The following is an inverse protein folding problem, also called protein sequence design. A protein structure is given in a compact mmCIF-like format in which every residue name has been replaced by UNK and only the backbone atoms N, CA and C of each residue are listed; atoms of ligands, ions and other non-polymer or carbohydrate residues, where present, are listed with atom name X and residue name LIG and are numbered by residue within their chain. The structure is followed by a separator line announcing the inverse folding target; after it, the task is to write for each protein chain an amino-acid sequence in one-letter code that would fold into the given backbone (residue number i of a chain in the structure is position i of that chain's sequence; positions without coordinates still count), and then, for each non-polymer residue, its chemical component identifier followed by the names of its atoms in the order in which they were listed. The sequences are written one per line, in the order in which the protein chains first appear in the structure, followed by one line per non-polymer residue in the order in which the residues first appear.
data_IF_049903732673
#
_entry.id   IF_049903732673
#
_cell.length_a   1.000
_cell.length_b   1.000
_cell.length_c   1.000
_cell.angle_alpha   90.00
_cell.angle_beta   90.00
_cell.angle_gamma   90.00
#
_symmetry.space_group_name_H-M   'P 1'
#
loop_
_entity.id
_entity.type
_entity.pdbx_description
1 polymer ?
#
# COMPACT_ATOMS: atom_id res chain seq x y z
N UNK A 1 9.49 1.33 -8.17
CA UNK A 1 10.30 0.10 -8.65
C UNK A 1 9.89 -0.20 -10.42
N UNK A 2 10.80 -0.97 -10.92
CA UNK A 2 10.93 -1.73 -12.00
C UNK A 2 9.42 -2.24 -12.78
N UNK A 3 8.67 -2.50 -12.11
CA UNK A 3 6.91 -3.44 -12.49
C UNK A 3 5.77 -2.49 -12.07
N UNK A 4 6.34 -0.98 -11.29
CA UNK A 4 4.81 -0.18 -11.58
C UNK A 4 4.41 0.76 -12.72
N UNK A 5 3.36 1.19 -12.89
CA UNK A 5 2.65 1.64 -13.38
C UNK A 5 3.57 2.52 -14.16
N UNK A 6 3.82 2.94 -15.72
CA UNK A 6 4.62 3.46 -16.38
C UNK A 6 5.87 3.36 -15.90
N UNK A 7 5.87 2.57 -15.37
CA UNK A 7 7.81 1.94 -15.67
C UNK A 7 8.03 0.98 -16.77
N UNK A 8 9.66 0.93 -16.73
CA UNK A 8 10.14 0.23 -17.92
C UNK A 8 9.57 -1.23 -17.89
N UNK A 9 9.04 -2.10 -16.54
CA UNK A 9 8.99 -3.04 -17.01
C UNK A 9 7.78 -3.75 -16.31
N UNK A 10 6.60 -2.81 -16.48
CA UNK A 10 5.12 -2.72 -16.17
C UNK A 10 4.81 -3.66 -16.61
N UNK A 11 4.03 -4.88 -16.35
CA UNK A 11 3.54 -5.62 -16.83
C UNK A 11 2.05 -5.38 -17.87
N UNK A 12 1.66 -4.43 -17.94
CA UNK A 12 0.51 -3.74 -17.99
C UNK A 12 0.75 -2.86 -19.21
N UNK A 13 1.88 -2.94 -19.63
CA UNK A 13 2.30 -2.57 -20.88
C UNK A 13 2.13 -0.93 -21.40
N UNK A 14 1.80 -0.04 -19.61
CA UNK A 14 1.31 1.78 -19.72
C UNK A 14 2.52 2.26 -20.40
N UNK A 15 2.19 3.15 -21.27
CA UNK A 15 3.47 4.13 -21.75
C UNK A 15 3.95 4.46 -20.68
N UNK A 16 5.05 4.29 -20.94
CA UNK A 16 6.51 4.75 -19.85
C UNK A 16 5.90 6.76 -19.65
N UNK A 17 6.44 7.15 -18.45
CA UNK A 17 6.33 8.04 -18.08
C UNK A 17 7.68 9.23 -18.65
N UNK A 18 6.74 10.63 -19.21
CA UNK A 18 7.79 11.23 -19.61
C UNK A 18 8.50 12.44 -18.90
N UNK A 19 7.84 12.63 -18.07
CA UNK A 19 8.03 13.65 -17.19
C UNK A 19 8.44 12.77 -15.59
N UNK A 20 8.04 11.62 -15.49
CA UNK A 20 8.10 11.36 -14.17
C UNK A 20 7.09 11.35 -13.23
N UNK A 21 6.09 11.86 -13.48
CA UNK A 21 4.76 11.26 -12.97
C UNK A 21 3.97 10.25 -12.80
N UNK A 22 3.29 9.59 -11.64
CA UNK A 22 2.77 8.23 -11.92
C UNK A 22 1.69 8.56 -12.46
N UNK A 23 0.63 7.61 -12.32
CA UNK A 23 -0.79 7.59 -12.00
C UNK A 23 -1.94 8.41 -11.24
N UNK A 24 -1.11 8.85 -10.22
CA UNK A 24 -1.85 9.47 -9.52
C UNK A 24 -0.87 10.86 -9.55
N UNK A 25 -2.17 12.06 -9.77
CA UNK A 25 -1.29 13.61 -9.85
C UNK A 25 -0.71 13.36 -8.36
N UNK A 26 0.47 13.99 -8.32
CA UNK A 26 1.15 14.43 -7.37
C UNK A 26 2.38 13.22 -6.85
N UNK A 27 2.40 12.01 -7.43
CA UNK A 27 3.10 11.34 -6.92
C UNK A 27 3.91 10.92 -7.91
N UNK A 28 5.12 10.04 -7.81
CA UNK A 28 6.05 9.64 -8.81
C UNK A 28 6.19 8.33 -9.50
N UNK A 29 6.73 7.92 -10.52
CA UNK A 29 6.63 6.90 -11.32
C UNK A 29 7.88 6.00 -10.10
N UNK A 30 7.68 4.84 -9.46
CA UNK A 30 8.18 3.67 -9.09
C UNK A 30 9.45 4.30 -7.67
N UNK A 31 7.96 5.01 -6.65
CA UNK A 31 7.92 4.87 -5.52
C UNK A 31 7.06 4.44 -4.80
N UNK A 32 5.77 4.01 -4.97
CA UNK A 32 4.73 3.23 -4.40
C UNK A 32 5.28 2.34 -3.87
N UNK A 33 5.97 1.33 -3.51
CA UNK A 33 6.86 0.55 -2.66
C UNK A 33 7.17 1.29 -1.49
N UNK A 34 7.58 2.46 -1.44
CA UNK A 34 8.26 3.30 -0.84
C UNK A 34 7.44 3.91 0.40
N UNK A 35 5.91 4.43 -0.60
CA UNK A 35 4.86 5.19 0.32
C UNK A 35 4.15 3.64 1.20
N UNK A 36 4.08 2.72 0.63
CA UNK A 36 3.43 1.39 1.06
C UNK A 36 4.38 1.17 2.44
N UNK A 37 5.80 1.03 2.27
CA UNK A 37 6.56 1.42 3.82
C UNK A 37 6.64 1.93 4.36
N UNK A 38 6.21 3.09 4.32
CA UNK A 38 6.00 4.55 5.06
C UNK A 38 4.90 4.58 5.64
N UNK A 39 3.79 4.17 4.82
CA UNK A 39 2.63 4.46 5.59
C UNK A 39 2.17 2.68 6.51
N UNK A 40 3.14 1.93 6.76
CA UNK A 40 2.79 0.92 7.76
C UNK A 40 3.59 1.93 8.93
N UNK A 41 5.11 2.55 8.61
CA UNK A 41 5.85 2.87 9.40
C UNK A 41 5.54 4.34 10.17
N UNK A 42 4.44 4.84 9.26
CA UNK A 42 3.62 6.12 10.19
C UNK A 42 2.52 5.82 10.55
N UNK A 43 1.82 4.62 10.51
CA UNK A 43 1.03 4.24 11.79
C UNK A 43 1.51 3.85 12.78
N UNK A 44 1.51 4.59 13.95
CA UNK A 44 1.93 4.65 15.33
C UNK A 44 0.55 4.26 16.18
N UNK A 45 1.31 3.30 16.95
CA UNK A 45 0.06 3.67 18.46
C UNK A 45 -0.48 4.48 18.86
N UNK A 46 -1.37 4.88 19.52
CA UNK A 46 -1.90 6.02 19.98
C UNK A 46 -1.08 6.34 21.29
N UNK A 47 -0.39 5.45 22.09
CA UNK A 47 0.67 5.91 22.96
C UNK A 47 1.87 5.86 22.80
N UNK A 48 2.10 5.77 21.51
CA UNK A 48 3.64 6.13 21.00
C UNK A 48 4.55 5.17 21.09
N UNK A 49 4.50 4.06 21.98
CA UNK A 49 5.14 2.62 22.05
C UNK A 49 5.38 2.04 21.39
N UNK A 50 6.01 2.06 20.22
CA UNK A 50 6.78 1.26 19.57
C UNK A 50 6.61 -0.20 19.01
N UNK A 51 6.43 -0.90 20.86
CA UNK A 51 6.41 -2.30 21.24
C UNK A 51 5.47 -2.58 20.17
N UNK A 52 3.97 -2.51 20.11
CA UNK A 52 2.92 -3.06 19.19
C UNK A 52 3.66 -2.78 18.16
N UNK A 53 2.98 -4.02 17.09
CA UNK A 53 3.01 -4.26 16.27
C UNK A 53 2.23 -3.74 14.85
N UNK A 54 0.80 -3.31 15.26
CA UNK A 54 0.00 -3.08 14.59
C UNK A 54 -0.17 -1.27 15.13
N UNK A 55 -0.31 -0.33 14.27
CA UNK A 55 -0.47 0.91 14.89
C UNK A 55 -1.86 1.55 15.17
N UNK A 56 -2.00 2.69 14.68
CA UNK A 56 -3.06 3.32 15.11
C UNK A 56 -4.42 2.99 13.98
N UNK A 57 -3.85 2.89 12.82
CA UNK A 57 -5.15 3.03 11.45
C UNK A 57 -5.15 1.22 11.34
N UNK A 58 -4.42 0.56 11.86
CA UNK A 58 -4.07 -0.64 11.58
C UNK A 58 -3.18 -0.99 9.90
N UNK A 59 -2.23 -0.75 9.32
CA UNK A 59 -2.01 -1.19 8.31
C UNK A 59 -0.97 -2.22 8.30
N UNK A 60 -1.25 -3.26 7.67
CA UNK A 60 -0.64 -4.53 8.12
C UNK A 60 1.07 -3.82 7.94
N UNK A 61 1.68 -5.21 8.41
CA UNK A 61 3.65 -4.99 8.50
C UNK A 61 3.73 -4.83 7.36
N UNK A 62 4.63 -3.42 7.04
CA UNK A 62 4.83 -3.41 5.93
C UNK A 62 6.67 -3.40 5.49
N UNK A 63 7.47 -4.16 4.39
CA UNK A 63 8.59 -4.07 4.82
C UNK A 63 9.19 -3.67 2.83
N UNK A 64 10.27 -3.17 2.90
CA UNK A 64 11.12 -3.10 1.97
C UNK A 64 12.12 -4.25 1.50
N UNK A 65 11.83 -5.15 0.36
CA UNK A 65 12.40 -6.27 0.45
C UNK A 65 13.32 -6.44 -0.80
N UNK A 66 14.12 -7.53 -1.33
CA UNK A 66 15.00 -7.43 -1.97
C UNK A 66 14.12 -9.17 -2.38
N UNK A 67 13.24 -9.43 -3.89
CA UNK A 67 13.33 -11.00 -3.95
C UNK A 67 13.60 -11.36 -5.06
N UNK A 68 13.83 -12.67 -5.37
CA UNK A 68 14.05 -13.05 -7.35
C UNK A 68 12.65 -14.27 -7.10
N UNK A 69 11.62 -14.12 -7.63
CA UNK A 69 10.94 -15.29 -8.30
C UNK A 69 10.96 -15.13 -9.95
N UNK A 70 10.40 -16.39 -10.71
CA UNK A 70 10.14 -16.83 -11.60
C UNK A 70 9.33 -16.14 -12.58
N UNK A 71 8.63 -15.79 -11.77
CA UNK A 71 6.99 -15.08 -12.48
C UNK A 71 6.77 -13.81 -12.44
N UNK A 72 8.17 -13.06 -12.01
CA UNK A 72 8.85 -11.65 -12.02
C UNK A 72 8.81 -11.28 -13.26
N UNK A 73 8.38 -9.83 -14.30
CA UNK A 73 8.81 -9.68 -15.22
C UNK A 73 10.02 -9.23 -15.92
N UNK A 74 10.99 -10.35 -16.09
CA UNK A 74 12.59 -10.00 -16.45
C UNK A 74 12.47 -9.87 -17.64
N UNK A 75 12.51 -8.67 -18.79
CA UNK A 75 12.29 -8.80 -19.76
C UNK A 75 13.77 -9.87 -20.86
N UNK A 76 15.02 -9.71 -20.02
CA UNK A 76 16.21 -10.17 -20.19
C UNK A 76 16.44 -11.30 -19.24
N UNK A 77 15.43 -12.43 -19.32
CA UNK A 77 15.77 -13.54 -18.93
C UNK A 77 16.87 -13.57 -17.61
N UNK A 78 16.21 -14.56 -16.71
CA UNK A 78 17.15 -14.81 -15.68
C UNK A 78 18.26 -15.68 -16.04
N UNK A 79 19.94 -14.76 -16.34
CA UNK A 79 20.94 -15.72 -16.31
C UNK A 79 21.72 -16.34 -15.16
N UNK A 80 21.53 -15.82 -14.39
CA UNK A 80 21.75 -17.26 -13.20
C UNK A 80 20.99 -16.38 -11.81
N UNK A 81 20.94 -17.11 -10.34
CA UNK A 81 20.30 -16.91 -9.24
C UNK A 81 21.67 -15.75 -8.72
N UNK A 82 21.63 -14.86 -9.13
CA UNK A 82 22.38 -13.44 -9.01
C UNK A 82 21.62 -12.74 -8.07
N UNK A 83 22.32 -12.08 -6.71
CA UNK A 83 21.35 -11.01 -6.25
C UNK A 83 20.93 -9.55 -6.96
N UNK A 84 21.76 -9.42 -8.19
CA UNK A 84 21.72 -8.30 -9.11
C UNK A 84 20.18 -8.34 -9.87
N UNK A 85 19.66 -9.39 -9.69
CA UNK A 85 18.49 -9.61 -10.66
C UNK A 85 17.44 -10.18 -9.43
N UNK A 86 17.46 -9.80 -8.40
CA UNK A 86 16.50 -9.44 -7.35
C UNK A 86 15.89 -8.59 -6.98
N UNK A 87 14.39 -8.76 -7.85
CA UNK A 87 13.64 -7.01 -7.83
C UNK A 87 13.38 -6.42 -6.07
N UNK A 88 13.65 -5.23 -6.45
CA UNK A 88 13.24 -4.54 -5.58
C UNK A 88 11.79 -3.93 -4.98
N UNK A 89 11.05 -4.08 -3.92
CA UNK A 89 9.70 -4.38 -3.73
C UNK A 89 9.10 -3.63 -1.74
N UNK A 90 7.74 -3.62 -1.60
CA UNK A 90 7.09 -3.70 -0.81
C UNK A 90 6.82 -5.12 -0.58
N UNK A 91 6.97 -5.92 0.61
CA UNK A 91 6.32 -7.01 1.10
C UNK A 91 5.35 -6.52 2.15
N UNK A 92 3.68 -6.94 1.65
CA UNK A 92 3.14 -6.82 2.82
C UNK A 92 2.50 -8.03 3.85
N UNK A 93 2.48 -7.58 4.76
CA UNK A 93 1.49 -9.24 5.72
C UNK A 93 0.77 -9.29 5.26
N UNK A 94 0.16 -10.73 4.58
CA UNK A 94 -1.01 -11.20 4.37
C UNK A 94 -2.05 -11.16 5.66
N UNK A 95 -2.70 -10.33 6.03
CA UNK A 95 -3.93 -10.32 7.12
C UNK A 95 -5.57 -11.82 6.42
N UNK A 96 -5.41 -12.42 7.25
CA UNK A 96 -7.03 -13.22 7.31
C UNK A 96 -7.92 -12.20 7.13
N UNK A 97 -8.70 -12.73 5.95
CA UNK A 97 -9.46 -11.37 6.29
C UNK A 97 -10.90 -11.94 5.28
N UNK A 98 -12.23 -11.37 5.73
CA UNK A 98 -13.79 -11.66 5.10
C UNK A 98 -13.67 -11.21 3.70
N UNK A 99 -12.77 -10.37 2.90
CA UNK A 99 -12.60 -9.98 1.36
C UNK A 99 -13.00 -8.08 1.74
N UNK A 100 -13.31 -7.84 0.44
CA UNK A 100 -13.09 -5.96 0.44
C UNK A 100 -14.75 -5.68 1.03
N UNK A 101 -14.89 -4.38 1.08
CA UNK A 101 -15.78 -3.72 1.76
C UNK A 101 -16.75 -3.42 0.31
N UNK A 102 -16.50 -3.45 -0.60
CA UNK A 102 -16.93 -2.94 -1.89
C UNK A 102 -18.69 -3.62 -2.02
N UNK A 103 -18.76 -5.04 -1.44
CA UNK A 103 -20.16 -5.40 -1.38
C UNK A 103 -21.03 -5.46 0.25
N UNK A 104 -20.12 -4.32 1.19
CA UNK A 104 -20.68 -3.87 2.58
C UNK A 104 -21.44 -2.66 2.36
N UNK A 105 -22.86 -2.72 3.14
CA UNK A 105 -23.36 -1.25 3.38
C UNK A 105 -22.74 -0.62 4.28
N UNK A 106 -22.78 0.92 4.61
CA UNK A 106 -22.19 1.71 5.31
C UNK A 106 -22.41 1.66 6.79
N UNK A 107 -23.58 0.80 7.36
CA UNK A 107 -24.38 0.67 8.81
C UNK A 107 -23.55 -0.63 9.29
N UNK A 108 -23.21 -1.07 8.59
CA UNK A 108 -22.43 -2.86 9.23
C UNK A 108 -20.64 -2.05 9.56
N UNK A 109 -20.14 -0.98 9.81
CA UNK A 109 -19.23 -0.67 9.80
C UNK A 109 -18.70 -0.53 11.22
N UNK A 110 -17.99 -0.72 12.09
CA UNK A 110 -17.65 0.15 13.57
C UNK A 110 -17.40 1.23 13.39
N UNK A 111 -17.58 2.53 14.07
CA UNK A 111 -17.41 3.95 13.49
C UNK A 111 -16.00 3.77 14.38
N UNK A 112 -15.60 3.50 15.10
CA UNK A 112 -14.23 3.79 15.26
C UNK A 112 -13.13 3.08 14.12
N UNK A 113 -13.54 1.97 13.88
CA UNK A 113 -12.62 1.40 12.71
C UNK A 113 -12.57 2.53 11.31
N UNK A 114 -13.93 3.10 10.98
CA UNK A 114 -13.55 3.90 9.98
C UNK A 114 -13.01 5.13 10.43
N UNK A 115 -13.27 5.62 11.74
CA UNK A 115 -12.09 6.97 11.98
C UNK A 115 -10.99 6.75 12.02
N UNK A 116 -10.85 5.34 12.40
CA UNK A 116 -8.95 4.88 12.62
C UNK A 116 -8.50 5.43 11.30
N UNK A 117 -8.91 4.91 9.94
CA UNK A 117 -8.31 4.80 8.80
C UNK A 117 -8.55 6.17 8.21
N UNK A 118 -9.37 6.98 8.13
CA UNK A 118 -9.95 8.53 7.88
C UNK A 118 -8.79 8.96 8.25
N UNK A 119 -8.56 9.10 9.52
CA UNK A 119 -7.47 10.15 10.10
C UNK A 119 -6.30 9.94 9.80
N UNK A 120 -6.03 8.32 9.62
CA UNK A 120 -5.00 8.29 8.87
C UNK A 120 -4.64 8.38 7.28
N UNK A 121 -5.66 8.45 6.32
CA UNK A 121 -5.56 9.06 5.35
C UNK A 121 -5.57 10.56 5.24
N UNK A 122 -6.39 10.85 6.07
CA UNK A 122 -6.00 12.71 5.82
C UNK A 122 -4.59 13.21 5.97
N UNK A 123 -3.81 12.54 7.59
CA UNK A 123 -2.78 12.72 7.50
C UNK A 123 -1.54 12.70 6.35
N UNK A 124 -1.81 10.97 5.57
CA UNK A 124 -1.07 11.10 4.49
C UNK A 124 -1.53 11.28 3.35
N UNK A 125 -3.00 12.50 3.25
CA UNK A 125 -3.12 12.37 1.76
C UNK A 125 -3.37 11.32 0.90
N UNK A 126 -4.16 10.27 1.10
CA UNK A 126 -4.09 9.34 0.44
C UNK A 126 -4.65 9.82 -0.73
N UNK A 127 -4.30 9.42 -2.12
CA UNK A 127 -5.44 9.92 -2.94
C UNK A 127 -6.23 9.18 -3.70
N UNK A 128 -6.31 7.69 -3.32
CA UNK A 128 -6.28 6.16 -3.99
C UNK A 128 -7.58 5.65 -2.84
N UNK A 129 -7.88 6.35 -1.92
CA UNK A 129 -8.77 5.38 -0.84
C UNK A 129 -10.14 4.94 -1.40
N UNK A 130 -10.64 3.78 -1.38
CA UNK A 130 -11.72 3.47 -2.15
C UNK A 130 -12.01 1.90 -1.57
N UNK A 131 -13.43 1.57 -1.76
CA UNK A 131 -13.77 0.35 -0.66
C UNK A 131 -13.13 -0.72 -1.10
N UNK A 132 -12.37 -1.42 -2.29
CA UNK A 132 -11.62 -2.22 -2.80
C UNK A 132 -10.20 -2.55 -1.79
N UNK A 133 -9.71 -1.18 -1.27
CA UNK A 133 -8.31 -0.83 -0.33
C UNK A 133 -8.42 -0.87 1.09
N UNK A 134 -9.94 -1.77 1.23
CA UNK A 134 -9.87 -1.71 3.00
C UNK A 134 -10.54 -3.26 2.92
N UNK A 135 -10.04 -3.95 3.95
CA UNK A 135 -10.51 -5.22 3.94
C UNK A 135 -11.46 -5.60 5.30
N UNK A 136 -12.37 -6.26 5.45
CA UNK A 136 -13.32 -6.94 6.45
C UNK A 136 -12.37 -7.85 7.29
N UNK A 137 -12.58 -7.96 8.65
CA UNK A 137 -11.67 -9.14 9.42
C UNK A 137 -12.31 -9.44 10.82
N UNK A 138 -12.10 -10.18 11.38
CA UNK A 138 -12.50 -10.46 13.01
C UNK A 138 -11.23 -10.28 13.91
N UNK A 139 -11.19 -9.65 14.73
CA UNK A 139 -10.45 -8.93 16.17
C UNK A 139 -11.04 -10.51 16.86
N UNK A 140 -9.57 -10.42 17.88
CA UNK A 140 -9.82 -11.63 18.60
C UNK A 140 -10.64 -11.78 19.39
N UNK A 141 -12.16 -10.46 19.69
CA UNK A 141 -12.94 -10.26 20.59
C UNK A 141 -14.24 -10.94 19.29
N UNK A 142 -13.77 -11.20 18.40
CA UNK A 142 -14.86 -11.21 17.67
C UNK A 142 -15.62 -10.42 16.77
N UNK A 143 -15.19 -9.17 17.24
CA UNK A 143 -15.71 -7.82 16.67
C UNK A 143 -15.16 -7.60 15.43
N UNK A 144 -15.60 -6.95 14.43
CA UNK A 144 -15.46 -6.77 12.73
C UNK A 144 -14.32 -5.67 13.22
N UNK A 145 -13.42 -6.01 12.69
CA UNK A 145 -12.35 -5.36 11.92
C UNK A 145 -11.90 -4.72 10.79
N UNK A 146 -11.46 -3.55 10.86
CA UNK A 146 -11.19 -2.78 8.86
C UNK A 146 -9.40 -3.06 8.91
N UNK A 147 -8.82 -3.06 7.85
CA UNK A 147 -7.19 -3.63 7.46
C UNK A 147 -7.43 -2.72 6.10
N UNK A 148 -6.52 -1.42 6.28
CA UNK A 148 -6.48 -0.65 5.85
C UNK A 148 -5.52 -1.22 4.74
N UNK A 149 -5.36 -1.33 3.27
CA UNK A 149 -4.21 -1.55 2.61
C UNK A 149 -4.36 -0.76 1.12
N UNK A 150 -2.63 -1.37 0.52
CA UNK A 150 -2.80 0.23 -1.16
C UNK A 150 -2.74 1.34 -0.49
N UNK A 151 -1.57 1.47 0.20
CA UNK A 151 -0.59 3.07 0.32
C UNK A 151 0.37 3.25 -0.89
N UNK A 152 0.16 2.76 -2.07
CA UNK A 152 1.02 3.35 -3.13
C UNK A 152 0.89 4.88 -3.17
N UNK A 153 -0.22 5.45 -3.13
CA UNK A 153 -0.62 6.88 -3.52
C UNK A 153 -0.77 7.81 -2.60
N UNK A 154 -0.37 7.40 -1.54
CA UNK A 154 -0.11 8.47 -0.40
C UNK A 154 0.66 9.32 -0.45
N UNK A 155 1.28 10.75 0.04
CA UNK A 155 2.17 11.45 0.38
C UNK A 155 2.50 11.71 -0.93
N UNK A 156 1.44 12.81 -1.57
CA UNK A 156 1.74 13.15 -2.51
C UNK A 156 3.20 14.79 -2.10
N UNK A 157 4.13 14.84 -3.49
CA UNK A 157 4.94 15.90 -3.47
C UNK A 157 4.51 16.64 -3.42
N UNK A 158 3.40 17.42 -4.13
CA UNK A 158 2.76 18.89 -3.75
C UNK A 158 1.53 18.54 -3.19
N UNK A 159 0.79 18.88 -2.28
CA UNK A 159 -0.62 19.14 -1.80
C UNK A 159 -1.54 20.06 -2.71
N UNK A 160 -1.03 20.95 -3.36
CA UNK A 160 -1.48 21.82 -4.75
C UNK A 160 -1.81 21.16 -6.10
N UNK A 161 -1.12 20.08 -6.26
CA UNK A 161 -1.38 18.88 -7.67
C UNK A 161 -2.13 17.98 -7.45
N UNK A 162 -3.00 17.94 -6.09
CA UNK A 162 -4.44 17.42 -5.50
C UNK A 162 -5.93 18.21 -6.38
N UNK A 163 -5.33 19.16 -6.43
CA UNK A 163 -6.57 20.37 -6.47
C UNK A 163 -6.50 20.96 -8.05
#
# INVERSE_FOLDING_TARGET
MDEEPMAVNNPQQLPLSSDGQGLKRGTRVREGAIREVAAYLLDHPKNGSKSQVMGFAGVPPTAMVRSFHKVYNNPKGVSSCSTKDAKVGSLQMFMKNDGSCEDIGPGAFPVEEVHKISVFDIRMANADRHAGNILTGKGKDGKTVLIPIDHGYCLPENVSSLY
#
